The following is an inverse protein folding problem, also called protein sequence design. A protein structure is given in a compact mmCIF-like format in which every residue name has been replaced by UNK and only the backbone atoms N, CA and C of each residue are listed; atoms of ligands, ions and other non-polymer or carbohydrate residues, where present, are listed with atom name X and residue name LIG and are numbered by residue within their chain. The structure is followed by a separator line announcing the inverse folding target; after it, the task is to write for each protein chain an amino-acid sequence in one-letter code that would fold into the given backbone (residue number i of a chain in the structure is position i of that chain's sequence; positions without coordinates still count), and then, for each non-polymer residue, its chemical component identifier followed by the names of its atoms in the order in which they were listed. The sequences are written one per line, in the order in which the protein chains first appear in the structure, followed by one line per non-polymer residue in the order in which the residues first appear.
data_IF_531025475558
#
_entry.id   IF_531025475558
#
_cell.length_a   1.000
_cell.length_b   1.000
_cell.length_c   1.000
_cell.angle_alpha   90.00
_cell.angle_beta   90.00
_cell.angle_gamma   90.00
#
_symmetry.space_group_name_H-M   'P 1'
#
loop_
_entity.id
_entity.type
_entity.pdbx_description
1 polymer ?
#
# COMPACT_ATOMS: atom_id res chain seq x y z
N UNK A 1 -16.48 6.64 -2.48
CA UNK A 1 -17.82 6.28 -2.28
C UNK A 1 -18.60 6.00 -0.99
N UNK A 2 -19.65 6.58 -0.75
CA UNK A 2 -20.31 5.76 0.60
C UNK A 2 -20.96 4.60 -0.02
N UNK A 3 -21.44 3.88 1.05
CA UNK A 3 -22.11 2.40 0.67
C UNK A 3 -23.36 3.00 0.87
N UNK A 4 -24.44 2.38 -0.47
CA UNK A 4 -25.88 2.51 -0.62
C UNK A 4 -27.03 2.25 0.77
N UNK A 5 -26.72 0.87 0.93
CA UNK A 5 -26.71 0.19 1.81
C UNK A 5 -25.41 -0.87 2.80
N UNK A 6 -25.38 -1.10 4.30
CA UNK A 6 -24.88 -1.84 5.10
C UNK A 6 -24.14 -1.03 6.00
N UNK A 7 -23.49 -1.91 6.44
CA UNK A 7 -22.17 -1.50 7.59
C UNK A 7 -20.46 -1.38 7.17
N UNK A 8 -19.96 -0.68 7.23
CA UNK A 8 -18.77 -1.01 6.99
C UNK A 8 -17.46 -0.27 8.35
N UNK A 9 -16.80 -1.32 9.10
CA UNK A 9 -16.20 -1.02 10.26
C UNK A 9 -14.39 -1.45 10.15
N UNK A 10 -13.69 -0.22 10.30
CA UNK A 10 -12.73 -0.24 10.64
C UNK A 10 -11.87 -0.02 11.70
N UNK A 11 -11.04 -0.92 11.61
CA UNK A 11 -10.36 -1.35 12.69
C UNK A 11 -11.35 -0.98 14.32
N UNK A 12 -12.36 -1.37 14.11
CA UNK A 12 -13.73 -1.39 15.19
C UNK A 12 -14.66 -0.22 15.05
N UNK A 13 -14.14 0.66 14.21
CA UNK A 13 -15.05 1.82 13.88
C UNK A 13 -15.88 1.66 12.66
N UNK A 14 -17.28 2.41 13.25
CA UNK A 14 -18.13 2.32 11.46
C UNK A 14 -17.72 4.05 10.66
N UNK A 15 -17.65 3.70 10.01
CA UNK A 15 -16.57 4.30 8.84
C UNK A 15 -17.93 5.24 7.89
N UNK A 16 -18.90 4.19 7.72
CA UNK A 16 -20.14 4.55 6.95
C UNK A 16 -20.79 6.01 6.93
N UNK A 17 -20.14 6.49 8.13
CA UNK A 17 -21.40 7.79 8.86
C UNK A 17 -20.50 8.83 9.15
N UNK A 18 -18.90 8.30 8.72
CA UNK A 18 -18.06 10.26 9.00
C UNK A 18 -17.91 10.92 8.18
N UNK A 19 -18.06 11.62 8.29
CA UNK A 19 -17.61 13.55 7.87
C UNK A 19 -16.68 13.28 6.79
N UNK A 20 -16.80 14.09 5.46
CA UNK A 20 -15.25 13.78 4.49
C UNK A 20 -14.01 14.55 4.92
N UNK A 21 -13.95 14.81 6.35
CA UNK A 21 -12.20 15.20 7.40
C UNK A 21 -12.43 13.98 7.81
N UNK A 22 -12.87 13.20 8.62
CA UNK A 22 -12.67 12.36 9.38
C UNK A 22 -12.57 11.01 8.45
N UNK A 23 -13.40 10.63 7.43
CA UNK A 23 -12.65 9.45 6.25
C UNK A 23 -11.57 10.06 5.93
N UNK A 24 -11.22 11.07 5.44
CA UNK A 24 -9.50 11.79 5.30
C UNK A 24 -8.55 11.24 5.80
N UNK A 25 -8.92 11.67 7.50
CA UNK A 25 -8.03 11.30 8.17
C UNK A 25 -7.38 9.81 8.28
N UNK A 26 -9.18 9.15 8.71
CA UNK A 26 -8.82 7.94 8.59
C UNK A 26 -8.25 7.50 7.54
N UNK A 27 -8.50 7.25 6.48
CA UNK A 27 -7.26 6.82 5.13
C UNK A 27 -6.03 7.15 5.14
N UNK A 28 -5.87 8.44 6.07
CA UNK A 28 -4.51 9.27 6.19
C UNK A 28 -3.39 8.00 7.42
N UNK A 29 -4.27 7.66 8.12
CA UNK A 29 -3.96 7.01 9.48
C UNK A 29 -3.88 5.17 9.35
N UNK A 30 -5.19 4.66 8.55
CA UNK A 30 -5.58 3.48 8.90
C UNK A 30 -5.31 2.96 7.53
N UNK A 31 -4.75 3.61 6.30
CA UNK A 31 -4.97 2.94 4.97
C UNK A 31 -3.81 2.80 4.45
N UNK A 32 -2.74 2.09 4.20
CA UNK A 32 -1.70 1.99 3.34
C UNK A 32 -2.12 1.87 1.67
N UNK A 33 -2.03 3.04 0.74
CA UNK A 33 -2.10 2.55 -0.59
C UNK A 33 -1.05 2.44 -1.36
N UNK A 34 -0.98 1.26 -2.43
CA UNK A 34 -0.09 0.84 -3.30
C UNK A 34 -1.06 0.80 -4.59
N UNK A 35 -0.63 1.23 -5.83
CA UNK A 35 -1.00 1.45 -7.00
C UNK A 35 -0.09 0.87 -7.98
N UNK A 36 -0.44 0.03 -9.24
CA UNK A 36 0.10 0.00 -10.25
C UNK A 36 0.98 0.93 -11.19
N UNK A 37 0.62 1.78 -10.53
CA UNK A 37 1.19 3.49 -11.87
C UNK A 37 2.23 3.57 -10.75
N UNK A 38 2.26 3.80 -9.56
CA UNK A 38 3.36 4.08 -8.12
C UNK A 38 2.78 5.41 -7.74
N UNK A 39 2.00 6.09 -8.36
CA UNK A 39 1.19 7.44 -7.89
C UNK A 39 2.30 8.01 -7.32
N UNK A 40 3.83 8.22 -7.90
CA UNK A 40 4.47 9.14 -7.30
C UNK A 40 4.87 10.57 -7.77
N UNK A 41 4.63 11.74 -7.06
CA UNK A 41 4.82 12.78 -7.33
C UNK A 41 6.35 13.20 -8.17
N UNK A 42 6.59 13.35 -9.57
CA UNK A 42 7.55 12.95 -10.77
C UNK A 42 8.74 14.35 -10.03
N UNK A 43 8.62 15.69 -8.91
CA UNK A 43 9.06 16.77 -8.83
C UNK A 43 9.68 16.45 -7.48
N UNK A 44 9.32 15.19 -6.80
CA UNK A 44 10.11 14.87 -5.36
C UNK A 44 11.09 14.04 -5.14
N UNK A 45 11.52 14.02 -4.61
CA UNK A 45 12.56 12.82 -4.11
C UNK A 45 11.93 11.56 -3.54
N UNK A 46 12.44 10.56 -3.85
CA UNK A 46 11.75 9.38 -2.69
C UNK A 46 11.61 9.66 -1.48
N UNK A 47 12.64 10.64 -0.83
CA UNK A 47 12.26 10.82 0.99
C UNK A 47 11.32 11.43 0.87
N UNK A 48 10.83 12.92 -0.31
CA UNK A 48 9.42 13.22 0.38
C UNK A 48 8.50 12.93 -0.18
N UNK A 49 8.38 11.87 -0.97
CA UNK A 49 7.42 11.42 -1.63
C UNK A 49 7.23 10.39 -0.30
N UNK A 50 7.92 9.98 0.58
CA UNK A 50 7.41 9.08 1.83
C UNK A 50 7.58 9.92 3.08
N UNK A 51 7.77 11.10 2.62
CA UNK A 51 7.49 12.48 3.76
C UNK A 51 5.57 12.55 3.90
N UNK A 52 5.27 13.15 2.55
CA UNK A 52 4.26 13.84 2.26
C UNK A 52 3.20 12.83 3.22
N UNK A 53 2.44 11.82 3.38
CA UNK A 53 1.72 11.40 4.25
C UNK A 53 1.57 11.93 5.65
N UNK A 54 3.15 11.98 6.00
CA UNK A 54 3.07 12.64 7.22
C UNK A 54 2.76 13.60 7.77
N UNK A 55 3.03 14.55 6.38
CA UNK A 55 2.33 16.27 6.57
C UNK A 55 1.07 16.18 7.11
N UNK A 56 0.16 15.60 6.54
CA UNK A 56 -1.09 15.23 6.46
C UNK A 56 -1.64 15.03 7.36
N UNK A 57 -1.15 14.02 8.11
CA UNK A 57 -0.87 13.32 9.42
C UNK A 57 -0.69 14.16 10.35
N UNK A 58 -0.22 15.59 10.73
CA UNK A 58 0.16 16.48 11.24
C UNK A 58 1.63 15.91 12.27
N UNK A 59 2.53 14.79 11.81
CA UNK A 59 3.87 14.29 12.45
C UNK A 59 4.49 15.34 12.23
N UNK A 60 5.22 15.61 13.79
CA UNK A 60 6.19 16.78 13.77
C UNK A 60 7.51 16.57 13.01
N UNK A 61 7.71 18.13 12.17
CA UNK A 61 8.72 17.81 10.99
C UNK A 61 10.01 17.38 11.30
N UNK A 62 10.23 17.34 12.90
CA UNK A 62 11.59 16.95 13.44
C UNK A 62 12.02 15.25 12.80
N UNK A 63 10.74 15.01 12.73
CA UNK A 63 10.16 13.02 12.93
C UNK A 63 10.56 12.44 11.63
N UNK A 64 9.34 13.61 10.94
CA UNK A 64 9.34 12.65 9.23
C UNK A 64 10.37 12.71 8.62
N UNK A 65 11.85 12.83 8.66
CA UNK A 65 13.07 12.84 7.77
C UNK A 65 13.30 11.14 8.46
N UNK A 66 13.63 11.10 9.67
CA UNK A 66 14.00 10.17 10.34
C UNK A 66 13.25 8.74 10.29
N UNK A 67 12.10 8.65 9.76
CA UNK A 67 10.65 8.14 10.21
C UNK A 67 11.00 7.44 8.62
N UNK A 68 10.79 8.37 7.42
CA UNK A 68 11.13 8.36 6.32
C UNK A 68 12.36 7.65 5.45
N UNK A 69 13.44 8.00 6.03
CA UNK A 69 14.87 7.20 5.99
C UNK A 69 14.75 5.83 6.41
N UNK A 70 14.05 5.87 7.86
CA UNK A 70 13.97 4.07 7.84
C UNK A 70 13.19 3.25 7.47
N UNK A 71 11.87 3.90 7.16
CA UNK A 71 11.25 3.17 5.73
C UNK A 71 11.85 3.23 4.31
N UNK A 72 12.44 3.72 4.33
CA UNK A 72 13.44 3.59 3.15
C UNK A 72 14.29 2.54 2.95
N UNK A 73 15.06 2.07 4.03
CA UNK A 73 16.11 1.36 4.23
C UNK A 73 15.28 0.05 4.63
N UNK A 74 14.21 -0.20 4.63
CA UNK A 74 13.68 -1.18 5.31
C UNK A 74 12.90 -1.84 3.78
N UNK A 75 12.84 -1.12 2.84
CA UNK A 75 12.52 -1.46 1.36
C UNK A 75 13.74 -1.48 0.57
N UNK A 76 15.07 -1.65 1.28
CA UNK A 76 16.04 -1.51 0.55
C UNK A 76 16.89 -0.56 -0.19
N UNK A 77 16.48 0.77 0.27
CA UNK A 77 15.88 2.27 -1.02
C UNK A 77 17.58 3.01 -0.10
N UNK A 78 17.86 2.69 1.24
CA UNK A 78 18.86 3.59 1.76
C UNK A 78 19.71 4.97 0.96
N UNK A 79 20.65 3.88 -0.35
CA UNK A 79 21.06 4.76 -1.37
C UNK A 79 20.68 5.20 -1.82
N UNK A 80 19.18 5.48 -1.85
CA UNK A 80 18.17 6.05 -3.31
C UNK A 80 17.62 7.09 -2.73
N UNK A 81 17.64 7.40 -1.26
CA UNK A 81 16.80 8.63 -0.34
C UNK A 81 16.45 9.84 -1.34
N UNK A 82 17.42 9.96 -2.30
CA UNK A 82 17.21 11.51 -2.90
C UNK A 82 17.49 11.81 -4.73
N UNK A 83 17.09 10.31 -5.02
CA UNK A 83 16.68 10.11 -6.27
C UNK A 83 15.15 10.26 -6.69
N UNK A 84 15.08 11.08 -7.81
CA UNK A 84 14.03 11.44 -8.40
C UNK A 84 13.45 10.49 -8.54
N UNK A 85 11.69 10.19 -8.85
CA UNK A 85 11.43 8.98 -10.25
C UNK A 85 12.04 8.47 -11.31
N UNK A 86 11.92 9.59 -11.90
CA UNK A 86 12.87 9.20 -13.17
C UNK A 86 14.18 8.47 -13.24
N UNK A 87 14.56 8.84 -12.06
CA UNK A 87 16.46 8.30 -12.02
C UNK A 87 15.97 6.88 -11.40
N UNK A 88 14.78 6.20 -11.11
CA UNK A 88 14.02 4.63 -10.66
C UNK A 88 13.46 3.49 -11.13
N UNK A 89 14.02 2.73 -11.57
CA UNK A 89 13.64 1.28 -12.04
C UNK A 89 12.21 1.41 -11.42
N UNK A 90 11.24 0.65 -12.58
CA UNK A 90 10.28 0.25 -12.09
C UNK A 90 9.79 -0.60 -10.69
N UNK A 91 10.86 -1.39 -10.34
CA UNK A 91 10.86 -1.96 -9.08
C UNK A 91 11.18 -0.96 -7.94
N UNK A 92 12.23 -0.23 -7.99
CA UNK A 92 12.41 0.59 -6.75
C UNK A 92 11.36 1.56 -6.76
N UNK A 93 10.78 2.41 -7.57
CA UNK A 93 9.28 3.22 -7.44
C UNK A 93 8.27 2.38 -7.19
N UNK A 94 8.25 1.20 -6.85
CA UNK A 94 7.66 0.50 -6.46
C UNK A 94 7.67 0.68 -5.07
N UNK A 95 8.49 0.08 -4.68
CA UNK A 95 9.43 0.19 -3.03
C UNK A 95 9.25 1.32 -2.41
N UNK A 96 9.47 2.51 -3.04
CA UNK A 96 8.87 4.45 -2.73
C UNK A 96 7.48 3.82 -2.18
N UNK A 97 6.81 4.05 -2.94
CA UNK A 97 5.25 3.57 -3.14
C UNK A 97 4.59 2.87 -1.84
N UNK A 98 5.35 1.92 -1.70
CA UNK A 98 5.40 0.52 -0.53
C UNK A 98 6.04 1.28 0.94
N UNK A 99 6.72 2.22 0.88
CA UNK A 99 7.35 2.57 1.77
C UNK A 99 6.24 4.14 2.49
N UNK A 100 6.56 5.16 1.06
CA UNK A 100 5.18 5.60 1.35
C UNK A 100 3.61 5.47 2.04
N UNK A 101 3.25 4.44 1.33
CA UNK A 101 2.06 3.60 2.44
C UNK A 101 2.18 3.52 3.93
N UNK A 102 3.37 2.55 4.17
CA UNK A 102 3.68 2.33 5.43
C UNK A 102 4.20 3.44 6.63
N UNK A 103 4.39 4.75 5.59
CA UNK A 103 5.22 5.18 6.41
C UNK A 103 4.63 5.76 7.66
N UNK A 104 2.74 6.02 7.97
CA UNK A 104 2.19 6.42 9.02
C UNK A 104 1.41 5.12 9.70
N UNK A 105 2.66 3.88 9.59
CA UNK A 105 1.54 2.67 10.13
C UNK A 105 0.42 2.52 9.89
N UNK A 106 -0.39 1.76 8.85
CA UNK A 106 -1.86 1.87 8.98
C UNK A 106 -2.13 0.24 9.10
N UNK A 107 -3.12 -0.14 9.40
CA UNK A 107 -3.98 -0.89 9.79
C UNK A 107 -3.90 -2.18 8.86
N UNK A 108 -4.26 -1.20 7.36
CA UNK A 108 -4.73 -1.94 6.34
C UNK A 108 -3.38 -1.31 5.17
N UNK A 109 -2.64 -2.35 4.36
CA UNK A 109 -2.45 -2.32 3.15
C UNK A 109 -3.57 -2.46 2.10
N UNK A 110 -3.83 -1.81 1.19
CA UNK A 110 -4.72 -1.81 -0.30
C UNK A 110 -3.38 -1.89 -1.32
N UNK A 111 -3.57 -2.57 -2.24
CA UNK A 111 -2.44 -2.84 -3.38
C UNK A 111 -2.98 -3.19 -4.45
N UNK A 112 -4.04 -2.38 -5.68
CA UNK A 112 -4.06 -2.69 -6.31
C UNK A 112 -3.62 -2.64 -8.28
N UNK A 113 -3.14 -3.74 -8.65
CA UNK A 113 -2.38 -4.56 -9.48
C UNK A 113 -0.43 -3.81 -8.95
N UNK A 114 -0.47 -4.39 -7.70
CA UNK A 114 1.21 -3.52 -7.53
C UNK A 114 2.11 -4.20 -8.32
N UNK A 115 2.09 -5.34 -9.34
CA UNK A 115 2.91 -5.64 -9.86
C UNK A 115 3.00 -5.51 -11.24
N UNK A 116 2.36 -5.13 -11.88
CA UNK A 116 1.49 -4.99 -13.60
C UNK A 116 2.20 -4.19 -14.02
N UNK A 117 3.43 -3.37 -13.98
CA UNK A 117 4.09 -2.69 -14.33
C UNK A 117 5.67 -3.42 -14.07
N UNK A 118 5.92 -4.45 -13.23
CA UNK A 118 7.35 -4.77 -13.08
C UNK A 118 7.49 -6.03 -14.11
N UNK A 119 9.00 -6.61 -13.89
CA UNK A 119 9.31 -7.64 -14.72
C UNK A 119 9.47 -8.58 -13.29
N UNK A 120 9.59 -9.80 -13.92
CA UNK A 120 9.34 -10.68 -12.58
C UNK A 120 10.44 -10.82 -11.57
N UNK A 121 11.35 -10.44 -11.87
CA UNK A 121 12.55 -10.22 -10.68
C UNK A 121 12.35 -9.33 -9.72
N UNK A 122 11.34 -8.06 -10.23
CA UNK A 122 11.28 -6.95 -9.73
C UNK A 122 9.75 -7.45 -8.55
N UNK A 123 8.74 -7.93 -9.25
CA UNK A 123 7.45 -8.74 -8.55
C UNK A 123 7.78 -9.45 -7.90
N UNK A 124 9.25 -10.66 -7.63
CA UNK A 124 8.88 -11.33 -6.30
C UNK A 124 9.52 -10.54 -5.35
N UNK A 125 10.63 -9.55 -5.56
CA UNK A 125 10.66 -8.56 -4.51
C UNK A 125 9.94 -7.79 -3.82
N UNK A 126 9.06 -7.24 -4.36
CA UNK A 126 7.57 -6.16 -4.23
C UNK A 126 6.64 -7.11 -3.42
N UNK A 127 6.27 -8.81 -3.71
CA UNK A 127 5.53 -9.56 -3.15
C UNK A 127 6.54 -10.45 -1.80
N UNK A 128 7.68 -10.53 -1.97
CA UNK A 128 8.25 -10.66 -0.24
C UNK A 128 8.30 -9.95 0.79
N UNK A 129 8.40 -8.81 0.18
CA UNK A 129 7.60 -7.29 0.94
C UNK A 129 6.19 -7.70 1.72
N UNK A 130 5.24 -7.85 1.10
CA UNK A 130 3.87 -8.12 1.13
C UNK A 130 3.98 -9.02 2.48
N UNK A 131 4.65 -10.49 1.92
CA UNK A 131 4.33 -11.18 2.76
C UNK A 131 5.31 -11.20 3.76
N UNK A 132 6.17 -10.46 4.30
CA UNK A 132 6.67 -9.97 5.42
C UNK A 132 5.24 -9.09 6.66
N UNK A 133 5.01 -8.10 5.55
CA UNK A 133 4.20 -7.75 6.32
C UNK A 133 2.96 -8.04 7.02
N UNK A 134 2.58 -9.25 6.15
CA UNK A 134 1.32 -10.03 6.61
C UNK A 134 1.98 -11.00 7.76
N UNK A 135 3.35 -11.36 7.55
CA UNK A 135 3.93 -12.25 8.79
C UNK A 135 4.16 -11.82 10.36
N UNK A 136 4.66 -10.40 10.10
CA UNK A 136 4.15 -8.60 10.90
C UNK A 136 3.27 -8.79 11.64
N UNK A 137 1.71 -9.32 11.25
CA UNK A 137 0.82 -9.32 11.50
C UNK A 137 -0.25 -8.21 10.82
N UNK A 138 -0.13 -7.25 10.22
CA UNK A 138 -0.64 -6.34 9.11
C UNK A 138 -1.84 -7.04 8.24
N UNK A 139 -2.81 -6.82 7.78
CA UNK A 139 -3.74 -7.01 6.94
C UNK A 139 -3.36 -6.31 5.63
N UNK A 140 -3.11 -7.23 4.51
CA UNK A 140 -2.64 -6.76 2.61
C UNK A 140 -4.41 -7.37 1.89
N UNK A 141 -3.93 -6.31 1.57
CA UNK A 141 -5.71 -7.05 0.71
C UNK A 141 -4.93 -6.39 -1.05
N UNK A 142 -4.65 -7.46 -1.58
CA UNK A 142 -4.14 -7.53 -2.91
C UNK A 142 -5.46 -7.91 -3.93
N UNK A 143 -5.81 -6.80 -4.54
CA UNK A 143 -6.61 -6.83 -6.12
C UNK A 143 -5.54 -7.35 -7.16
N UNK A 144 -5.95 -8.18 -8.06
CA UNK A 144 -5.12 -8.90 -8.73
C UNK A 144 -5.81 -9.34 -9.98
N UNK A 145 -5.57 -9.68 -10.92
CA UNK A 145 -6.04 -10.71 -12.38
C UNK A 145 -5.24 -11.36 -12.41
N UNK A 146 -3.65 -11.58 -11.84
CA UNK A 146 -2.61 -12.67 -12.23
C UNK A 146 -2.80 -13.58 -10.97
N UNK A 147 -2.78 -14.70 -11.41
CA UNK A 147 -3.35 -16.05 -10.93
C UNK A 147 -1.71 -16.33 -9.85
N UNK A 148 -0.42 -16.39 -10.45
CA UNK A 148 0.57 -16.13 -10.04
C UNK A 148 0.92 -15.29 -8.48
N UNK A 149 0.45 -13.68 -8.58
CA UNK A 149 0.53 -13.07 -7.73
C UNK A 149 -0.56 -13.35 -6.47
N UNK A 150 -1.88 -13.67 -6.97
CA UNK A 150 -2.98 -14.10 -6.16
C UNK A 150 -2.30 -14.75 -4.97
N UNK A 151 -1.46 -16.48 -5.69
CA UNK A 151 -1.19 -17.29 -4.45
C UNK A 151 -0.44 -16.96 -3.49
N UNK A 152 0.06 -15.50 -3.65
CA UNK A 152 0.64 -15.14 -2.18
C UNK A 152 -0.15 -14.62 -0.95
N UNK A 153 -1.43 -14.59 -1.23
CA UNK A 153 -2.56 -14.48 -0.42
C UNK A 153 -2.95 -16.04 0.13
N UNK A 154 -3.64 -15.85 1.73
CA UNK A 154 -3.93 -17.05 1.85
C UNK A 154 -6.10 -17.17 1.67
N UNK A 155 -6.31 -16.24 1.43
CA UNK A 155 -7.77 -15.99 1.22
C UNK A 155 -8.03 -15.44 -0.13
N UNK A 156 -8.88 -16.11 -0.77
CA UNK A 156 -9.34 -15.64 -2.14
C UNK A 156 -10.83 -15.16 -2.47
N UNK A 157 -11.08 -14.12 -2.71
CA UNK A 157 -12.14 -13.49 -3.25
C UNK A 157 -12.17 -12.99 -4.10
N UNK A 158 -13.55 -13.91 -5.51
CA UNK A 158 -13.17 -13.85 -6.53
C UNK A 158 -14.45 -12.61 -6.88
N UNK A 159 -14.74 -11.98 -7.89
CA UNK A 159 -15.38 -10.95 -8.06
C UNK A 159 -16.04 -11.40 -9.21
N UNK A 160 -17.18 -11.41 -9.72
CA UNK A 160 -17.65 -11.75 -10.93
C UNK A 160 -19.43 -10.78 -11.03
N UNK A 161 -19.14 -9.90 -12.11
CA UNK A 161 -20.39 -8.50 -12.45
C UNK A 161 -20.57 -7.97 -11.05
N UNK A 162 -19.83 -7.55 -9.91
CA UNK A 162 -20.06 -7.10 -9.52
C UNK A 162 -20.50 -7.76 -7.91
N UNK A 163 -20.47 -9.41 -7.80
CA UNK A 163 -20.62 -10.02 -7.39
C UNK A 163 -19.62 -10.92 -6.61
N UNK A 164 -20.08 -11.51 -5.14
CA UNK A 164 -18.63 -12.17 -5.02
C UNK A 164 -19.41 -13.89 -5.48
N UNK A 165 -18.48 -14.02 -6.58
CA UNK A 165 -18.90 -15.58 -7.05
C UNK A 165 -17.91 -16.95 -6.37
N UNK A 166 -16.79 -16.11 -5.68
CA UNK A 166 -16.13 -17.63 -4.70
C UNK A 166 -15.52 -16.53 -3.31
N UNK A 167 -15.25 -17.43 -1.94
CA UNK A 167 -14.39 -17.24 -0.93
C UNK A 167 -14.05 -18.41 -0.62
N UNK A 168 -12.73 -18.62 -0.46
CA UNK A 168 -11.55 -19.22 0.00
C UNK A 168 -10.93 -19.64 0.31
N UNK A 169 -10.09 -20.35 1.18
CA UNK A 169 -8.59 -20.24 1.99
C UNK A 169 -7.91 -21.41 0.77
N UNK A 170 -6.60 -21.01 0.68
CA UNK A 170 -5.61 -21.85 -0.04
C UNK A 170 -5.00 -21.31 -1.49
N UNK A 171 -4.72 -22.12 -2.28
CA UNK A 171 -4.30 -21.55 -3.56
C UNK A 171 -5.28 -21.54 -4.78
N UNK A 172 -5.31 -21.61 -5.77
CA UNK A 172 -6.29 -20.83 -6.58
C UNK A 172 -5.08 -22.04 -7.76
N UNK A 173 -6.39 -22.93 -8.12
CA UNK A 173 -5.99 -24.06 -9.48
C UNK A 173 -5.91 -23.43 -10.08
#
# INVERSE_FOLDING_TARGET
DRPTKGSYKLDGKEVANLTDKELAYTRNKKIGFVFQSFNLLPRLSALDNVILPMIYGNVFKKERKERAVKMLESVGLGDRIDHMPAEMSGGQRQRVAIARALVNDPAIIMADEPTGNLDSHSTREVMEIFADLYKMGKTVILVTHETDVANYANRHVVLSDGHISKDFKGRLL
#
